data_IF_193535571610
#
_entry.id   IF_193535571610
#
_cell.length_a   1.000
_cell.length_b   1.000
_cell.length_c   1.000
_cell.angle_alpha   90.00
_cell.angle_beta   90.00
_cell.angle_gamma   90.00
#
_symmetry.space_group_name_H-M   'P 1'
#
loop_
_entity.id
_entity.type
_entity.pdbx_description
1 polymer ?
#
# COMPACT_ATOMS: atom_id res chain seq x y z
N UNK A 1 37.46 12.65 7.29
CA UNK A 1 35.82 13.54 7.06
C UNK A 1 35.63 13.88 8.12
N UNK A 2 35.50 14.60 8.93
CA UNK A 2 34.63 14.60 10.24
C UNK A 2 33.29 14.16 10.04
N UNK A 3 32.69 13.97 11.08
CA UNK A 3 30.78 13.62 11.21
C UNK A 3 30.15 15.46 10.56
N UNK A 4 30.91 16.14 11.04
CA UNK A 4 29.94 17.62 10.47
C UNK A 4 29.95 18.12 9.02
N UNK A 5 31.62 17.59 8.39
CA UNK A 5 31.54 18.12 6.79
C UNK A 5 30.80 16.77 6.23
N UNK A 6 30.62 15.68 6.43
CA UNK A 6 29.93 14.93 6.06
C UNK A 6 28.04 15.32 5.90
N UNK A 7 27.93 15.58 7.15
CA UNK A 7 26.19 16.25 7.23
C UNK A 7 26.52 17.54 5.91
N UNK A 8 27.09 18.21 6.09
CA UNK A 8 27.41 19.37 5.13
C UNK A 8 27.54 19.20 4.09
N UNK A 9 28.02 18.12 3.47
CA UNK A 9 28.23 17.63 2.57
C UNK A 9 26.66 16.76 1.66
N UNK A 10 25.92 16.36 2.23
CA UNK A 10 25.13 15.55 2.45
C UNK A 10 23.44 16.12 2.19
N UNK A 11 23.62 17.10 3.54
CA UNK A 11 22.27 17.63 3.13
C UNK A 11 22.09 18.86 2.47
N UNK A 12 23.21 19.15 1.59
CA UNK A 12 23.17 20.17 1.02
C UNK A 12 22.46 19.27 -0.56
N UNK A 13 22.46 17.69 -0.43
CA UNK A 13 21.86 17.43 -1.58
C UNK A 13 20.32 18.18 -1.71
N UNK A 14 19.72 18.03 -3.55
CA UNK A 14 18.49 18.32 -3.31
C UNK A 14 17.14 17.27 -2.75
N UNK A 15 18.01 16.03 -2.91
CA UNK A 15 17.16 14.39 -2.55
C UNK A 15 16.80 14.82 -1.08
N UNK A 16 17.35 15.45 -0.17
CA UNK A 16 17.80 15.49 1.65
C UNK A 16 17.05 16.68 2.09
N UNK A 17 16.45 17.29 0.77
CA UNK A 17 15.63 18.10 1.86
C UNK A 17 14.29 18.51 2.71
N UNK A 18 14.20 17.13 2.73
CA UNK A 18 13.30 16.95 3.79
C UNK A 18 13.73 16.29 5.08
N UNK A 19 15.08 16.02 5.37
CA UNK A 19 15.98 15.64 5.84
C UNK A 19 16.64 16.54 7.39
N UNK A 20 16.35 16.52 8.37
CA UNK A 20 16.77 17.68 9.64
C UNK A 20 18.43 17.12 9.93
N UNK A 21 18.84 17.87 10.15
CA UNK A 21 20.34 18.30 10.96
C UNK A 21 20.11 16.68 11.92
N UNK A 22 19.31 16.63 12.90
CA UNK A 22 18.99 16.04 14.07
C UNK A 22 18.37 14.50 13.54
N UNK A 23 18.00 14.39 12.39
CA UNK A 23 17.44 13.16 11.71
C UNK A 23 19.18 12.74 11.46
N UNK A 24 19.55 13.30 10.48
CA UNK A 24 21.10 12.61 10.57
C UNK A 24 22.08 12.32 11.40
N UNK A 25 21.78 13.50 12.60
CA UNK A 25 22.53 13.16 13.88
C UNK A 25 21.99 11.89 14.76
N UNK A 26 20.93 11.63 14.37
CA UNK A 26 20.00 10.09 14.58
C UNK A 26 21.07 9.07 14.37
N UNK A 27 20.46 8.81 12.67
CA UNK A 27 21.43 8.32 11.72
C UNK A 27 22.76 7.98 12.08
N UNK A 28 23.57 9.10 11.92
CA UNK A 28 25.01 8.78 12.02
C UNK A 28 25.25 8.48 13.28
N UNK A 29 24.36 8.47 14.26
CA UNK A 29 24.68 7.87 15.85
C UNK A 29 24.62 6.29 16.14
N UNK A 30 23.27 6.32 15.47
CA UNK A 30 22.76 4.96 15.12
C UNK A 30 23.88 3.81 14.05
N UNK A 31 24.45 4.63 13.38
CA UNK A 31 25.68 3.69 12.37
C UNK A 31 26.88 3.72 13.09
N UNK A 32 26.92 4.39 13.68
CA UNK A 32 28.16 3.78 14.74
C UNK A 32 27.59 2.86 15.94
N UNK A 33 26.99 2.93 16.43
CA UNK A 33 26.74 2.17 17.47
C UNK A 33 26.44 0.49 16.89
N UNK A 34 25.99 0.29 15.89
CA UNK A 34 25.65 -0.70 14.54
C UNK A 34 26.86 -0.95 14.13
N UNK A 35 27.81 -0.39 14.16
CA UNK A 35 29.46 -0.87 13.73
C UNK A 35 29.36 -0.54 12.39
N UNK A 36 28.71 -0.06 11.52
CA UNK A 36 28.51 -0.04 9.90
C UNK A 36 29.66 1.27 10.03
N UNK A 37 29.84 2.59 10.63
CA UNK A 37 30.33 3.44 10.45
C UNK A 37 31.30 3.15 11.97
N UNK A 38 32.65 3.76 11.86
CA UNK A 38 33.58 3.98 12.95
C UNK A 38 34.34 5.24 12.80
N UNK A 39 34.82 5.59 14.04
CA UNK A 39 35.54 7.08 14.76
C UNK A 39 36.72 6.61 15.15
N UNK A 40 37.48 7.16 14.39
CA UNK A 40 39.24 7.36 14.66
C UNK A 40 39.53 8.52 15.40
N UNK A 41 40.33 8.33 16.49
CA UNK A 41 41.09 9.10 17.51
C UNK A 41 40.89 10.93 17.10
N UNK A 42 41.34 11.36 15.33
CA UNK A 42 41.31 12.48 15.30
C UNK A 42 39.94 12.42 14.80
N UNK A 43 39.02 12.02 15.17
CA UNK A 43 37.53 12.76 14.87
C UNK A 43 36.69 12.47 13.48
N UNK A 44 37.77 11.69 12.52
CA UNK A 44 36.92 11.18 11.43
C UNK A 44 36.13 10.04 10.96
N UNK A 45 35.56 9.82 10.20
CA UNK A 45 34.46 8.92 10.09
C UNK A 45 35.19 7.87 9.01
N UNK A 46 35.21 6.03 9.39
CA UNK A 46 35.55 5.48 8.71
C UNK A 46 34.43 4.17 8.11
N UNK A 47 34.41 3.61 7.20
CA UNK A 47 33.88 2.05 7.23
C UNK A 47 34.00 1.19 8.34
N UNK A 48 32.98 0.95 9.30
CA UNK A 48 32.82 -0.30 10.14
C UNK A 48 33.23 -1.28 10.01
N UNK A 49 33.36 -2.73 10.46
CA UNK A 49 33.16 -4.15 10.03
C UNK A 49 32.08 -4.60 9.26
N UNK A 50 30.84 -3.91 10.07
CA UNK A 50 29.31 -4.19 9.70
C UNK A 50 29.12 -3.42 8.36
N UNK A 51 29.99 -2.26 8.12
CA UNK A 51 29.50 -1.45 6.92
C UNK A 51 30.63 -2.16 5.92
N UNK A 52 31.43 -2.40 6.07
CA UNK A 52 32.74 -3.20 4.55
C UNK A 52 31.92 -4.56 4.52
N UNK A 53 30.93 -5.54 5.32
CA UNK A 53 30.34 -6.68 4.61
C UNK A 53 28.89 -6.13 3.98
N UNK A 54 28.33 -4.82 4.06
CA UNK A 54 27.43 -4.72 3.21
C UNK A 54 28.10 -3.91 1.54
N UNK A 55 28.98 -2.92 1.62
CA UNK A 55 29.33 -2.15 1.14
C UNK A 55 30.61 -2.93 0.11
N UNK A 56 31.11 -4.29 0.64
CA UNK A 56 32.04 -5.16 -0.04
C UNK A 56 31.05 -6.08 -1.46
N UNK A 57 30.01 -5.60 -1.23
CA UNK A 57 28.77 -6.75 -2.35
C UNK A 57 28.59 -5.44 -2.86
N UNK A 58 28.56 -5.52 -4.47
CA UNK A 58 28.36 -5.43 -5.50
C UNK A 58 26.35 -5.15 -5.34
N UNK A 59 25.82 -5.58 -4.58
CA UNK A 59 24.48 -5.38 -4.15
C UNK A 59 24.05 -4.16 -3.59
N UNK A 60 25.38 -3.55 -2.84
CA UNK A 60 24.56 -2.15 -2.24
C UNK A 60 25.10 -1.10 -2.99
N UNK A 61 25.04 -1.65 -4.53
CA UNK A 61 25.07 -0.24 -5.38
C UNK A 61 23.81 -0.59 -6.32
N UNK A 62 23.13 -0.74 -6.29
CA UNK A 62 21.45 -1.75 -6.46
C UNK A 62 20.96 -1.12 -5.87
N UNK A 63 20.30 0.69 -6.70
CA UNK A 63 19.65 1.07 -5.91
C UNK A 63 17.61 1.00 -5.43
N UNK A 64 17.15 -0.90 -6.39
CA UNK A 64 15.90 -1.48 -5.98
C UNK A 64 16.41 -2.37 -5.01
N UNK A 65 14.93 -3.14 -4.48
CA UNK A 65 15.06 -3.92 -3.78
C UNK A 65 14.95 -5.46 -4.76
N UNK A 66 16.23 -5.97 -4.55
CA UNK A 66 16.39 -7.87 -5.46
C UNK A 66 15.01 -8.56 -4.86
N UNK A 67 14.30 -8.86 -5.65
CA UNK A 67 13.10 -10.26 -5.62
C UNK A 67 14.30 -11.36 -4.94
N UNK A 68 14.13 -11.97 -3.92
CA UNK A 68 14.99 -12.88 -3.45
C UNK A 68 13.54 -14.02 -4.23
N UNK A 69 14.56 -14.47 -5.34
CA UNK A 69 13.45 -15.64 -6.61
C UNK A 69 13.61 -17.05 -5.22
N UNK A 70 12.67 -17.89 -5.10
CA UNK A 70 12.88 -19.13 -4.45
C UNK A 70 11.86 -20.14 -5.77
N UNK A 71 12.90 -21.16 -6.01
CA UNK A 71 12.91 -22.16 -6.66
C UNK A 71 11.59 -23.07 -5.82
N UNK A 72 10.58 -23.22 -6.99
CA UNK A 72 9.55 -24.04 -6.60
C UNK A 72 10.00 -25.46 -6.95
N UNK A 73 9.75 -26.47 -6.02
CA UNK A 73 10.19 -27.71 -6.28
C UNK A 73 8.59 -28.42 -6.33
N UNK A 74 8.70 -29.57 -6.97
CA UNK A 74 7.25 -30.59 -6.94
C UNK A 74 8.17 -31.85 -6.50
N UNK A 75 8.31 -32.68 -5.36
CA UNK A 75 9.15 -33.73 -5.37
C UNK A 75 10.34 -33.49 -6.48
N UNK A 76 11.38 -34.20 -7.32
CA UNK A 76 12.27 -34.10 -7.74
C UNK A 76 12.80 -32.79 -8.89
N UNK A 77 11.45 -32.77 -9.14
CA UNK A 77 10.96 -31.54 -10.64
C UNK A 77 10.82 -30.09 -10.42
N UNK A 78 11.70 -29.13 -10.80
CA UNK A 78 11.98 -27.83 -10.64
C UNK A 78 10.71 -27.50 -11.62
N UNK A 79 10.09 -26.47 -11.06
CA UNK A 79 8.75 -26.02 -11.61
C UNK A 79 8.56 -24.61 -12.04
N UNK A 80 9.51 -23.76 -11.42
CA UNK A 80 10.02 -22.31 -11.93
C UNK A 80 10.35 -21.78 -10.65
N UNK A 81 10.33 -20.64 -10.50
CA UNK A 81 10.91 -19.61 -9.46
C UNK A 81 9.72 -18.92 -9.42
N UNK A 82 9.25 -18.10 -7.90
CA UNK A 82 8.62 -17.08 -7.61
C UNK A 82 9.11 -16.39 -6.69
N UNK A 83 8.83 -14.95 -6.26
CA UNK A 83 9.26 -14.11 -5.49
C UNK A 83 7.88 -13.89 -4.55
N UNK A 84 8.84 -13.80 -3.12
CA UNK A 84 7.74 -14.01 -1.85
C UNK A 84 6.90 -14.69 -2.04
N UNK A 85 7.74 -16.26 -1.74
CA UNK A 85 6.52 -17.64 -1.56
C UNK A 85 5.42 -17.10 -0.68
N UNK A 86 4.28 -17.71 -0.76
CA UNK A 86 3.45 -18.02 0.25
C UNK A 86 3.45 -18.62 1.52
N UNK A 87 2.85 -18.37 2.59
CA UNK A 87 2.99 -19.13 3.59
C UNK A 87 2.75 -20.74 3.36
N UNK A 88 3.07 -21.63 3.99
CA UNK A 88 2.89 -23.37 3.91
C UNK A 88 0.79 -23.38 3.84
N UNK A 89 0.36 -24.33 3.53
CA UNK A 89 -1.30 -24.30 3.24
C UNK A 89 -1.77 -23.72 2.14
N UNK A 90 -1.08 -22.35 1.77
CA UNK A 90 -1.43 -21.43 0.50
C UNK A 90 -1.45 -22.16 -0.86
N UNK A 91 -1.80 -21.59 -1.13
CA UNK A 91 -1.87 -22.21 -3.25
C UNK A 91 -1.08 -21.32 -4.21
N UNK A 92 -0.43 -22.11 -4.72
CA UNK A 92 0.10 -21.46 -6.06
C UNK A 92 0.16 -21.39 -7.37
N UNK A 93 -0.20 -21.08 -8.27
CA UNK A 93 -0.59 -20.54 -9.59
C UNK A 93 0.85 -20.80 -10.88
N UNK A 94 1.44 -21.72 -10.93
CA UNK A 94 2.74 -22.16 -11.66
C UNK A 94 2.46 -23.02 -12.95
N UNK A 95 3.03 -22.54 -14.06
CA UNK A 95 3.05 -23.26 -15.22
C UNK A 95 1.64 -23.58 -16.00
N UNK A 96 0.30 -22.88 -15.26
CA UNK A 96 -1.07 -23.25 -15.75
C UNK A 96 -1.46 -24.27 -14.61
N UNK A 97 -1.04 -24.56 -13.80
CA UNK A 97 -1.20 -25.94 -12.52
C UNK A 97 -1.41 -25.17 -10.97
N UNK A 98 -2.41 -25.64 -10.22
CA UNK A 98 -2.45 -25.12 -8.74
C UNK A 98 -1.56 -26.26 -8.06
N UNK A 99 -0.53 -25.57 -7.14
CA UNK A 99 0.03 -26.33 -6.53
C UNK A 99 -0.50 -25.94 -4.79
N UNK A 100 0.00 -26.53 -3.81
CA UNK A 100 -0.06 -26.02 -2.24
C UNK A 100 1.06 -26.16 -1.55
N UNK A 101 1.66 -25.45 -0.98
CA UNK A 101 2.60 -25.14 -0.33
C UNK A 101 3.11 -25.93 0.81
N UNK A 102 3.72 -26.86 0.67
CA UNK A 102 4.23 -27.78 1.89
C UNK A 102 5.12 -27.41 2.98
N UNK A 103 6.24 -26.63 2.42
CA UNK A 103 7.49 -26.16 3.04
C UNK A 103 8.22 -24.95 2.45
N UNK A 104 8.72 -24.13 2.66
CA UNK A 104 9.66 -22.89 2.35
C UNK A 104 10.61 -23.02 3.31
N UNK A 105 11.86 -23.22 2.46
CA UNK A 105 13.20 -23.23 3.13
C UNK A 105 13.71 -21.82 2.61
N UNK A 106 14.01 -20.89 3.74
CA UNK A 106 14.28 -18.94 3.24
C UNK A 106 15.88 -19.33 3.36
N UNK A 107 16.46 -20.30 4.03
CA UNK A 107 17.92 -20.40 3.43
C UNK A 107 18.56 -21.46 2.22
N UNK A 108 17.64 -21.85 1.53
CA UNK A 108 18.77 -22.10 0.28
C UNK A 108 17.28 -21.39 -0.91
N UNK A 109 16.51 -20.38 -0.72
CA UNK A 109 15.03 -20.59 -1.57
C UNK A 109 14.43 -21.31 -2.21
N UNK A 110 14.08 -22.22 -1.10
CA UNK A 110 13.50 -23.26 -2.01
C UNK A 110 11.67 -23.46 -1.68
N UNK A 111 10.85 -23.40 -2.26
CA UNK A 111 9.72 -23.98 -1.98
C UNK A 111 9.37 -25.20 -2.29
N UNK A 112 8.37 -26.50 -1.26
CA UNK A 112 8.20 -27.32 -2.20
C UNK A 112 6.78 -27.08 -1.75
N UNK A 113 6.56 -27.55 -3.38
CA UNK A 113 4.71 -28.02 -2.94
C UNK A 113 4.16 -28.88 -3.74
N UNK A 114 2.57 -29.60 -3.79
CA UNK A 114 2.09 -30.88 -4.61
C UNK A 114 0.89 -30.34 -5.04
N UNK A 115 1.10 -30.88 -6.40
CA UNK A 115 -0.18 -30.50 -7.29
C UNK A 115 -1.64 -31.04 -6.56
N UNK A 116 -2.66 -29.68 -6.94
CA UNK A 116 -3.73 -30.19 -6.21
C UNK A 116 -4.87 -29.93 -7.65
N UNK A 117 -5.51 -30.50 -7.69
CA UNK A 117 -7.24 -29.63 -8.46
C UNK A 117 -7.59 -28.80 -7.89
N UNK A 118 -7.75 -28.01 -8.85
CA UNK A 118 -8.26 -26.83 -8.37
C UNK A 118 -8.55 -25.64 -9.47
N UNK A 119 -9.36 -24.79 -9.72
CA UNK A 119 -8.97 -23.09 -9.96
C UNK A 119 -8.85 -22.22 -8.94
N UNK A 120 -7.45 -22.05 -8.77
CA UNK A 120 -7.26 -20.80 -7.87
C UNK A 120 -7.43 -19.36 -8.84
N UNK A 121 -7.77 -18.32 -7.79
CA UNK A 121 -8.07 -16.79 -8.50
C UNK A 121 -6.30 -16.82 -8.92
N UNK A 122 -6.08 -16.68 -10.17
CA UNK A 122 -4.07 -16.28 -9.98
C UNK A 122 -3.78 -16.10 -9.09
N UNK A 123 -2.72 -16.41 -7.88
CA UNK A 123 -2.41 -15.51 -7.34
C UNK A 123 -0.86 -15.03 -7.78
N UNK A 124 -1.23 -13.93 -8.27
CA UNK A 124 0.07 -12.69 -8.53
C UNK A 124 1.17 -12.33 -7.77
N UNK A 125 1.50 -13.52 -6.38
CA UNK A 125 1.91 -12.82 -5.16
C UNK A 125 1.56 -11.98 -4.50
N UNK A 126 2.48 -11.65 -3.65
CA UNK A 126 2.07 -10.29 -2.49
C UNK A 126 2.80 -8.68 -3.32
N UNK A 127 3.58 -8.86 -4.69
CA UNK A 127 3.71 -7.73 -5.54
C UNK A 127 3.05 -6.95 -6.30
N UNK A 128 1.70 -6.66 -5.99
CA UNK A 128 1.14 -6.20 -6.74
C UNK A 128 2.17 -4.79 -7.03
N UNK A 129 2.51 -5.08 -7.78
CA UNK A 129 3.16 -3.12 -7.73
C UNK A 129 2.74 -1.82 -7.68
N UNK A 130 3.28 -1.37 -7.16
CA UNK A 130 2.35 0.38 -6.99
C UNK A 130 1.34 0.64 -7.95
N UNK A 131 -0.29 0.94 -7.53
CA UNK A 131 -0.61 1.76 -8.82
C UNK A 131 -0.75 2.91 -8.37
N UNK A 132 -0.67 3.73 -9.18
CA UNK A 132 -1.14 5.16 -9.04
C UNK A 132 -2.56 5.31 -9.17
N UNK A 133 -2.88 6.44 -8.28
CA UNK A 133 -4.52 7.36 -8.41
C UNK A 133 -5.17 7.10 -9.84
N UNK A 134 -4.53 7.75 -10.40
CA UNK A 134 -4.75 7.84 -12.21
C UNK A 134 -5.13 6.68 -12.90
N UNK A 135 -4.68 5.71 -12.49
CA UNK A 135 -5.08 4.27 -13.39
C UNK A 135 -6.13 4.11 -13.20
N UNK A 136 -6.37 4.69 -11.27
CA UNK A 136 -7.47 3.93 -11.22
C UNK A 136 -8.89 4.98 -11.67
N UNK A 137 -8.66 6.09 -11.45
CA UNK A 137 -9.67 7.03 -11.89
C UNK A 137 -10.05 6.47 -13.61
N UNK A 138 -8.79 6.31 -14.23
CA UNK A 138 -9.57 5.81 -15.73
C UNK A 138 -9.83 4.65 -15.67
N UNK A 139 -9.80 3.86 -14.75
CA UNK A 139 -10.49 2.71 -14.77
C UNK A 139 -12.35 2.59 -14.52
N UNK A 140 -12.45 3.80 -13.40
CA UNK A 140 -13.83 4.11 -13.42
C UNK A 140 -14.14 5.02 -14.61
N UNK A 141 -13.55 5.69 -15.24
CA UNK A 141 -14.01 6.84 -16.61
C UNK A 141 -14.41 5.42 -17.33
N UNK A 142 -13.71 4.03 -17.63
CA UNK A 142 -13.42 2.81 -18.60
C UNK A 142 -15.25 2.10 -18.34
N UNK A 143 -15.43 2.32 -17.08
CA UNK A 143 -16.72 1.90 -16.62
C UNK A 143 -17.83 2.85 -16.87
N UNK A 144 -17.51 3.72 -16.93
CA UNK A 144 -18.68 4.61 -17.08
C UNK A 144 -19.00 5.16 -18.77
N UNK A 145 -17.68 5.15 -19.49
CA UNK A 145 -18.01 5.19 -21.04
C UNK A 145 -18.60 3.76 -21.77
N UNK A 146 -19.46 4.30 -22.82
CA UNK A 146 -19.49 3.07 -23.48
C UNK A 146 -18.73 3.31 -24.47
N UNK A 147 -17.49 3.65 -24.71
CA UNK A 147 -16.25 3.42 -25.98
C UNK A 147 -16.07 1.99 -26.42
N UNK A 148 -16.18 1.83 -27.27
CA UNK A 148 -15.18 0.50 -28.07
C UNK A 148 -13.63 0.68 -27.80
N UNK A 149 -12.68 -0.42 -27.37
CA UNK A 149 -11.34 -0.09 -27.56
C UNK A 149 -10.80 -0.60 -28.64
N UNK A 150 -10.44 -0.73 -29.83
CA UNK A 150 -9.67 -1.48 -30.99
C UNK A 150 -8.96 -2.70 -31.11
N UNK A 151 -7.90 -2.25 -29.62
CA UNK A 151 -7.43 -3.33 -29.82
C UNK A 151 -7.49 -4.23 -28.55
N UNK A 152 -9.40 -4.31 -27.96
CA UNK A 152 -9.22 -5.50 -27.69
C UNK A 152 -10.06 -7.00 -28.40
N UNK A 153 -9.58 -7.60 -27.91
CA UNK A 153 -10.48 -8.93 -28.54
C UNK A 153 -12.18 -9.33 -28.04
N UNK A 154 -12.44 -10.36 -28.72
CA UNK A 154 -14.22 -10.33 -28.67
C UNK A 154 -14.62 -10.59 -27.17
N UNK A 155 -13.87 -11.67 -26.48
CA UNK A 155 -13.88 -12.21 -25.04
C UNK A 155 -13.63 -10.89 -24.03
N UNK A 156 -12.45 -10.10 -24.54
CA UNK A 156 -12.10 -9.11 -23.50
C UNK A 156 -13.06 -8.31 -23.42
N UNK A 157 -13.52 -7.72 -24.46
CA UNK A 157 -14.94 -6.79 -25.06
C UNK A 157 -16.27 -6.86 -24.30
N UNK A 158 -16.02 -8.50 -24.00
CA UNK A 158 -17.64 -8.61 -23.76
C UNK A 158 -17.18 -8.67 -22.43
N UNK A 159 -16.44 -9.23 -21.28
CA UNK A 159 -16.01 -9.24 -20.06
C UNK A 159 -16.35 -7.26 -19.64
N UNK A 160 -15.69 -6.07 -20.73
CA UNK A 160 -15.72 -5.07 -20.39
C UNK A 160 -17.27 -4.90 -20.32
N UNK A 161 -17.92 -5.42 -21.45
CA UNK A 161 -19.45 -5.21 -21.29
C UNK A 161 -20.03 -5.20 -20.46
N UNK A 162 -19.82 -6.50 -19.47
CA UNK A 162 -20.45 -7.39 -18.13
C UNK A 162 -20.32 -6.52 -17.17
N UNK A 163 -18.93 -5.81 -17.24
CA UNK A 163 -18.75 -5.18 -16.10
C UNK A 163 -18.80 -3.95 -15.65
N UNK A 164 -19.61 -3.36 -17.25
CA UNK A 164 -19.84 -2.02 -16.94
C UNK A 164 -21.24 -1.81 -16.74
N UNK A 165 -21.84 -3.25 -17.20
CA UNK A 165 -23.30 -3.64 -16.56
C UNK A 165 -23.64 -3.40 -14.96
N UNK A 166 -23.03 -4.62 -14.91
CA UNK A 166 -22.60 -4.49 -13.82
C UNK A 166 -21.98 -2.82 -12.16
N UNK A 167 -21.26 -2.50 -12.87
CA UNK A 167 -21.27 -0.52 -12.20
C UNK A 167 -22.10 0.21 -12.29
N UNK A 168 -22.96 0.26 -13.63
CA UNK A 168 -24.47 0.97 -13.67
C UNK A 168 -25.41 0.65 -12.63
N UNK A 169 -25.48 -1.24 -12.77
CA UNK A 169 -26.72 -1.49 -11.51
C UNK A 169 -26.20 -1.51 -10.22
N UNK A 170 -24.82 -1.54 -9.91
CA UNK A 170 -24.55 -1.14 -8.54
C UNK A 170 -24.08 0.67 -7.95
N UNK A 171 -24.21 1.33 -8.56
CA UNK A 171 -23.80 2.65 -8.64
C UNK A 171 -22.17 2.75 -8.22
N UNK A 172 -21.64 1.80 -8.55
CA UNK A 172 -20.00 1.78 -8.65
C UNK A 172 -19.39 2.86 -8.59
N UNK A 173 -19.80 3.36 -9.95
CA UNK A 173 -19.02 4.67 -10.54
C UNK A 173 -19.54 5.82 -9.73
N UNK A 174 -21.12 5.85 -9.29
CA UNK A 174 -21.91 7.13 -8.86
C UNK A 174 -21.31 7.45 -7.61
N UNK A 175 -21.29 6.66 -6.34
CA UNK A 175 -20.89 6.90 -5.20
C UNK A 175 -19.78 5.68 -4.65
N UNK A 176 -19.24 6.53 -4.02
CA UNK A 176 -18.23 5.39 -3.42
C UNK A 176 -18.86 4.59 -2.22
N UNK A 177 -19.21 5.04 -1.83
CA UNK A 177 -20.05 4.00 -0.45
C UNK A 177 -21.13 3.50 -1.09
N UNK A 178 -21.32 2.11 -0.67
CA UNK A 178 -22.57 1.26 -1.20
C UNK A 178 -22.75 0.25 -0.15
N UNK A 179 -24.06 0.23 0.12
CA UNK A 179 -24.31 -0.87 1.33
C UNK A 179 -24.77 -1.93 0.63
N UNK A 180 -24.49 -2.72 1.42
CA UNK A 180 -24.43 -4.35 0.89
C UNK A 180 -25.42 -5.21 1.31
N UNK A 181 -26.55 -4.53 2.14
CA UNK A 181 -27.15 -4.97 3.09
C UNK A 181 -26.74 -4.93 4.45
N UNK A 182 -28.15 -5.17 5.46
CA UNK A 182 -28.01 -4.61 6.82
C UNK A 182 -26.79 -3.45 7.44
N UNK A 183 -26.21 -3.84 7.98
CA UNK A 183 -25.21 -2.96 8.53
C UNK A 183 -23.77 -3.04 7.88
N UNK A 184 -23.64 -3.84 7.06
CA UNK A 184 -22.62 -3.98 5.80
C UNK A 184 -22.24 -2.82 4.54
N UNK A 185 -21.05 -2.25 4.71
CA UNK A 185 -20.51 -1.56 3.35
C UNK A 185 -19.45 -2.02 2.79
N UNK A 186 -19.37 -0.95 1.79
CA UNK A 186 -18.58 -1.07 1.11
C UNK A 186 -18.05 -0.16 0.29
N UNK A 187 -16.65 0.79 0.81
CA UNK A 187 -16.08 2.05 0.04
C UNK A 187 -15.16 1.27 -1.00
N UNK A 188 -15.42 2.21 -2.33
CA UNK A 188 -14.67 2.24 -3.71
C UNK A 188 -13.70 3.80 -3.55
N UNK A 189 -12.61 4.15 -3.18
CA UNK A 189 -12.20 5.16 -2.70
C UNK A 189 -11.52 5.84 -3.84
N UNK A 190 -11.28 5.28 -4.64
CA UNK A 190 -10.74 5.37 -6.32
C UNK A 190 -9.07 6.02 -6.33
N UNK A 191 -8.30 5.63 -5.50
CA UNK A 191 -7.25 5.61 -4.89
C UNK A 191 -6.08 4.71 -5.06
N UNK A 192 -4.67 5.18 -5.37
CA UNK A 192 -3.57 4.37 -5.77
C UNK A 192 -3.44 4.07 -4.05
N UNK A 193 -2.19 3.10 -4.37
CA UNK A 193 -1.82 1.67 -3.49
C UNK A 193 -1.49 3.03 -1.51
N UNK A 194 -0.82 4.16 -2.24
CA UNK A 194 0.00 4.87 -1.18
C UNK A 194 -1.37 5.54 -0.57
N UNK A 195 -2.45 6.31 -1.41
CA UNK A 195 -3.14 7.30 -0.88
C UNK A 195 -4.53 5.74 -0.03
N UNK A 196 -4.61 4.73 -0.73
CA UNK A 196 -5.36 3.91 -0.02
C UNK A 196 -5.40 3.65 1.13
N UNK A 197 -3.63 3.36 1.21
CA UNK A 197 -3.20 2.97 2.75
C UNK A 197 -3.37 3.64 3.51
N UNK A 198 -2.89 4.93 3.43
CA UNK A 198 -3.41 6.29 4.09
C UNK A 198 -4.69 6.16 5.04
N UNK A 199 -5.61 6.17 4.05
CA UNK A 199 -7.22 6.12 3.83
C UNK A 199 -7.65 4.78 5.02
N UNK A 200 -6.97 3.42 4.62
CA UNK A 200 -7.44 2.40 5.60
C UNK A 200 -6.99 3.28 6.83
N UNK A 201 -5.74 3.67 7.34
CA UNK A 201 -5.40 3.54 8.27
C UNK A 201 -5.94 4.98 9.05
N UNK A 202 -6.88 5.83 7.96
CA UNK A 202 -7.01 7.33 8.88
C UNK A 202 -8.61 6.88 8.99
N UNK A 203 -9.60 5.70 8.43
CA UNK A 203 -10.80 5.15 8.51
C UNK A 203 -10.55 4.10 10.12
N UNK A 204 -9.59 3.32 10.25
CA UNK A 204 -9.35 2.64 11.41
C UNK A 204 -8.52 3.17 12.68
N UNK A 205 -8.35 4.58 12.61
CA UNK A 205 -7.53 5.20 13.60
C UNK A 205 -8.23 6.17 14.22
N UNK A 206 -9.08 7.09 13.06
CA UNK A 206 -9.18 8.60 13.15
C UNK A 206 -11.13 8.66 13.52
N UNK A 207 -11.55 7.66 12.80
CA UNK A 207 -13.02 7.53 12.63
C UNK A 207 -13.70 6.38 13.12
N UNK A 208 -13.15 5.13 13.32
CA UNK A 208 -13.96 4.11 13.74
C UNK A 208 -14.49 3.67 15.07
N UNK A 209 -13.72 4.85 16.50
CA UNK A 209 -14.28 4.96 17.14
C UNK A 209 -16.34 5.94 17.16
N UNK A 210 -16.00 6.61 16.18
CA UNK A 210 -16.94 7.53 16.25
C UNK A 210 -18.39 7.35 15.57
N UNK A 211 -17.53 6.27 14.53
CA UNK A 211 -18.51 5.36 13.33
C UNK A 211 -18.91 4.31 14.15
N UNK A 212 -18.67 3.34 15.12
CA UNK A 212 -18.69 2.18 14.90
C UNK A 212 -18.19 0.92 14.31
N UNK A 213 -17.05 1.52 13.67
CA UNK A 213 -16.66 0.56 12.32
C UNK A 213 -15.98 -1.05 13.21
N UNK A 214 -16.48 -1.57 12.35
CA UNK A 214 -16.00 -2.79 13.13
C UNK A 214 -15.53 -3.89 11.11
N UNK A 215 -15.12 -5.29 11.70
CA UNK A 215 -14.84 -6.27 10.35
C UNK A 215 -14.06 -5.34 9.17
N UNK A 216 -13.05 -4.29 9.42
CA UNK A 216 -12.56 -3.68 8.41
C UNK A 216 -11.50 -4.62 7.64
N UNK A 217 -11.95 -4.88 6.49
CA UNK A 217 -11.40 -6.07 5.38
C UNK A 217 -11.09 -4.93 4.30
N UNK A 218 -9.58 -5.34 3.62
CA UNK A 218 -9.66 -4.12 2.13
C UNK A 218 -8.99 -4.92 1.65
N UNK A 219 -9.47 -5.22 0.07
CA UNK A 219 -8.57 -5.61 -1.22
C UNK A 219 -8.41 -4.33 -1.78
N UNK A 220 -6.73 -4.22 -1.15
CA UNK A 220 -6.01 -3.00 -1.51
C UNK A 220 -5.48 -2.88 -3.08
N UNK A 221 -5.39 -1.83 -3.59
CA UNK A 221 -5.82 -0.52 -3.25
C UNK A 221 -7.62 0.11 -3.96
N UNK A 222 -8.29 -1.51 -4.07
CA UNK A 222 -9.63 -1.38 -5.21
C UNK A 222 -10.51 -0.95 -4.26
N UNK A 223 -11.27 -1.54 -2.92
CA UNK A 223 -12.12 -1.35 -2.01
C UNK A 223 -11.79 -1.83 -0.95
N UNK A 224 -12.66 -1.29 0.33
CA UNK A 224 -12.62 -1.74 1.72
C UNK A 224 -14.23 -2.03 1.86
N UNK A 225 -14.38 -2.81 2.61
CA UNK A 225 -15.32 -3.69 3.01
C UNK A 225 -15.71 -3.24 5.09
N UNK A 226 -16.85 -2.61 5.48
CA UNK A 226 -16.57 -2.52 6.84
C UNK A 226 -18.00 -2.81 7.22
N UNK A 227 -18.27 -3.32 8.51
CA UNK A 227 -20.25 -3.01 9.33
C UNK A 227 -19.49 -1.56 10.43
N UNK A 228 -20.77 -1.00 9.78
CA UNK A 228 -21.05 0.18 10.62
C UNK A 228 -22.53 0.64 10.92
N UNK A 229 -22.75 1.07 12.00
CA UNK A 229 -24.28 1.38 12.30
C UNK A 229 -24.68 2.79 12.34
N UNK A 230 -23.47 3.75 11.37
CA UNK A 230 -23.69 5.30 11.36
C UNK A 230 -24.53 4.96 9.84
N UNK A 231 -25.20 6.24 9.43
CA UNK A 231 -25.58 5.96 7.90
C UNK A 231 -24.54 6.64 7.24
N UNK A 232 -25.06 6.43 5.85
CA UNK A 232 -23.57 7.17 4.92
C UNK A 232 -23.25 8.56 5.04
N UNK A 233 -24.74 9.39 4.69
CA UNK A 233 -24.40 10.88 5.54
C UNK A 233 -23.69 11.14 6.44
N UNK A 234 -23.61 10.34 7.61
CA UNK A 234 -22.94 10.97 8.97
C UNK A 234 -21.64 10.08 8.56
N UNK A 235 -21.57 8.96 7.86
CA UNK A 235 -20.26 8.55 7.55
C UNK A 235 -19.26 9.84 6.71
N UNK A 236 -20.07 10.36 5.50
CA UNK A 236 -18.63 11.56 4.97
C UNK A 236 -18.99 12.48 5.57
N UNK A 237 -19.93 12.86 6.92
CA UNK A 237 -19.77 14.32 7.69
C UNK A 237 -18.48 14.09 8.46
N UNK A 238 -18.61 12.64 9.14
CA UNK A 238 -17.46 12.53 10.35
C UNK A 238 -16.20 12.60 9.41
N UNK A 239 -15.97 11.81 8.76
CA UNK A 239 -14.47 11.86 7.55
C UNK A 239 -14.43 13.13 7.16
N UNK A 240 -15.58 14.08 6.60
CA UNK A 240 -14.92 15.60 6.04
C UNK A 240 -14.23 16.32 7.25
N UNK A 241 -15.19 16.38 8.26
CA UNK A 241 -15.12 16.96 9.88
C UNK A 241 -13.63 16.50 10.25
N UNK A 242 -12.92 15.41 10.41
CA UNK A 242 -11.99 14.61 10.66
C UNK A 242 -10.76 15.18 9.90
N UNK A 243 -11.12 15.34 8.52
CA UNK A 243 -10.29 15.65 7.63
C UNK A 243 -9.66 17.16 7.28
N UNK A 244 -10.54 17.74 8.01
CA UNK A 244 -10.41 19.52 7.84
C UNK A 244 -9.01 19.83 9.13
N UNK A 245 -9.08 18.71 10.24
CA UNK A 245 -8.45 19.22 11.06
C UNK A 245 -7.15 18.71 10.91
N UNK A 246 -5.60 19.72 12.00
CA UNK A 246 -4.71 19.17 11.25
C UNK A 246 -4.31 17.89 11.43
N UNK A 247 -3.55 16.96 10.63
CA UNK A 247 -3.15 15.77 10.77
C UNK A 247 -1.85 15.92 10.35
N UNK A 248 -0.96 15.07 11.76
CA UNK A 248 0.11 14.99 11.83
C UNK A 248 0.01 13.11 10.89
N UNK A 249 1.44 13.25 10.22
CA UNK A 249 1.51 11.88 9.30
C UNK A 249 1.45 10.68 10.46
N UNK A 250 2.63 11.11 11.14
CA UNK A 250 2.94 10.54 12.26
C UNK A 250 1.86 9.61 13.38
N UNK A 251 0.60 10.34 13.53
CA UNK A 251 -0.60 9.78 13.91
C UNK A 251 -1.32 8.80 13.49
N UNK A 252 -0.76 8.32 11.98
CA UNK A 252 -1.56 7.45 11.32
C UNK A 252 -0.58 6.18 11.23
N UNK A 253 0.52 6.40 12.09
CA UNK A 253 0.84 4.56 12.41
C UNK A 253 0.29 4.15 13.90
N UNK A 254 0.74 2.66 13.86
CA UNK A 254 0.39 1.96 15.07
C UNK A 254 1.77 2.07 16.02
N UNK A 255 1.55 2.31 17.59
CA UNK A 255 2.22 2.74 18.69
C UNK A 255 4.02 2.07 18.46
N UNK A 256 3.12 0.62 18.03
CA UNK A 256 4.76 -0.42 18.20
C UNK A 256 5.21 -1.01 16.77
N UNK A 257 4.47 -0.04 15.57
CA UNK A 257 4.57 -0.39 14.34
C UNK A 257 6.58 -0.16 13.78
N UNK A 258 6.78 -0.83 12.66
CA UNK A 258 8.40 -0.82 12.51
C UNK A 258 8.12 -0.89 10.40
N UNK A 259 7.70 -0.42 9.67
CA UNK A 259 7.32 -0.50 8.83
C UNK A 259 8.49 -0.56 7.55
N UNK A 260 9.06 -1.59 7.81
CA UNK A 260 10.20 -1.86 7.18
C UNK A 260 9.53 -2.15 5.57
N UNK A 261 9.97 -1.01 4.54
CA UNK A 261 9.65 -0.83 3.07
C UNK A 261 10.92 -0.71 2.12
N UNK A 262 11.59 -0.29 1.96
CA UNK A 262 12.53 0.03 1.45
C UNK A 262 13.43 -0.63 1.76
N UNK A 263 14.71 -1.45 0.99
CA UNK A 263 15.88 -2.16 1.04
C UNK A 263 16.80 -1.38 2.01
N UNK A 264 17.06 -0.27 2.29
CA UNK A 264 17.79 -0.37 3.54
C UNK A 264 17.50 0.41 4.67
N UNK A 265 16.04 0.19 5.01
CA UNK A 265 15.16 0.39 6.20
C UNK A 265 15.37 -0.03 7.24
N UNK A 266 16.38 -1.89 7.27
CA UNK A 266 16.91 -2.56 8.26
C UNK A 266 17.80 -1.70 9.44
N UNK A 267 18.92 -0.83 8.63
CA UNK A 267 20.02 -0.26 8.64
C UNK A 267 19.50 1.10 9.55
N UNK A 268 18.62 2.04 9.17
CA UNK A 268 18.24 2.64 9.45
C UNK A 268 17.42 2.59 11.57
N UNK A 269 17.56 3.30 12.00
CA UNK A 269 16.95 3.53 13.55
C UNK A 269 15.52 3.42 13.31
N UNK A 270 14.60 2.59 14.30
CA UNK A 270 13.31 2.71 13.99
C UNK A 270 12.86 3.77 13.91
N UNK A 271 12.76 4.78 14.62
CA UNK A 271 12.40 6.44 14.31
C UNK A 271 12.45 7.02 13.35
N UNK A 272 13.48 6.50 12.51
CA UNK A 272 13.44 7.31 10.43
C UNK A 272 12.78 6.15 10.24
N UNK A 273 12.78 5.14 10.17
CA UNK A 273 11.67 4.35 9.32
C UNK A 273 10.47 4.94 9.79
N UNK A 274 10.18 4.92 10.77
CA UNK A 274 8.59 5.14 11.13
C UNK A 274 8.23 6.64 10.48
N UNK A 275 9.64 7.75 10.56
CA UNK A 275 9.05 8.73 9.88
C UNK A 275 9.05 9.09 8.43
N UNK A 276 10.23 8.32 8.01
CA UNK A 276 10.03 7.50 6.26
C UNK A 276 9.01 7.19 5.74
N UNK A 277 7.76 6.13 6.99
CA UNK A 277 7.24 5.59 6.02
C UNK A 277 5.84 6.82 6.30
N UNK A 278 5.77 7.57 7.63
CA UNK A 278 4.71 8.53 7.51
C UNK A 278 4.61 9.57 6.61
N UNK A 279 5.77 10.11 6.51
CA UNK A 279 6.01 11.05 5.36
C UNK A 279 6.59 11.30 3.97
N UNK A 280 6.69 9.88 3.67
CA UNK A 280 7.60 9.75 2.39
C UNK A 280 6.47 8.61 1.80
N UNK A 281 5.58 7.70 2.27
CA UNK A 281 5.47 6.28 1.87
C UNK A 281 3.62 6.45 1.47
N UNK A 282 3.23 7.28 2.66
CA UNK A 282 2.10 7.35 3.10
C UNK A 282 1.47 8.45 2.24
N UNK A 283 0.41 8.55 1.53
CA UNK A 283 -0.10 9.40 0.38
C UNK A 283 -0.98 10.27 1.10
N UNK A 284 -1.03 11.29 1.78
CA UNK A 284 -1.62 11.89 3.08
C UNK A 284 -2.55 12.75 2.23
N UNK A 285 -1.67 13.87 1.63
CA UNK A 285 -2.33 14.62 0.68
C UNK A 285 -3.18 14.40 -0.66
N UNK A 286 -3.13 13.52 -0.78
CA UNK A 286 -4.46 12.49 -2.12
C UNK A 286 -5.06 12.24 -1.53
N UNK A 287 -5.23 11.74 -0.07
CA UNK A 287 -6.73 11.09 0.45
C UNK A 287 -7.03 12.36 1.17
N UNK A 288 -6.78 13.11 1.46
CA UNK A 288 -7.45 14.32 2.24
C UNK A 288 -7.52 15.19 1.46
N UNK A 289 -7.54 15.74 -0.30
CA UNK A 289 -7.43 15.77 -1.52
C UNK A 289 -9.11 14.40 -2.11
N UNK A 290 -8.73 13.51 -1.72
CA UNK A 290 -10.15 12.89 -2.33
C UNK A 290 -11.21 12.68 -0.82
N UNK A 291 -10.79 12.95 0.56
CA UNK A 291 -12.09 13.25 1.21
C UNK A 291 -12.75 14.37 1.26
N UNK A 292 -11.59 15.79 0.89
CA UNK A 292 -12.72 17.10 0.36
C UNK A 292 -13.34 16.47 -0.70
N UNK A 293 -12.78 16.27 -1.68
CA UNK A 293 -14.23 15.82 -2.99
C UNK A 293 -15.51 15.21 -2.44
N UNK A 294 -15.06 14.26 -1.89
CA UNK A 294 -16.64 13.45 -1.17
C UNK A 294 -17.69 14.73 -0.13
N UNK A 295 -17.07 15.18 0.69
CA UNK A 295 -17.43 16.38 1.40
C UNK A 295 -18.41 17.54 0.38
N UNK A 296 -18.05 17.74 -0.94
CA UNK A 296 -18.26 18.49 -1.51
C UNK A 296 -19.66 17.51 -2.66
N UNK A 297 -19.88 16.81 -3.11
CA UNK A 297 -20.78 15.68 -3.70
C UNK A 297 -22.02 15.38 -2.55
N UNK A 298 -21.60 15.34 -1.34
CA UNK A 298 -22.80 14.72 -0.12
C UNK A 298 -23.38 16.22 -0.22
N UNK A 299 -22.82 16.89 -0.26
CA UNK A 299 -23.78 18.60 -0.23
C UNK A 299 -24.44 18.93 -1.52
N UNK A 300 -23.99 18.83 -2.41
CA UNK A 300 -24.45 18.88 -3.76
C UNK A 300 -25.92 18.11 -3.66
N UNK A 301 -25.90 16.68 -3.44
CA UNK A 301 -27.11 15.50 -3.21
C UNK A 301 -27.52 16.28 -2.33
N UNK A 302 -27.55 16.80 -1.07
CA UNK A 302 -28.54 17.37 -0.11
C UNK A 302 -29.55 18.27 -0.91
N UNK A 303 -28.74 18.95 -1.33
CA UNK A 303 -29.27 20.62 -1.80
C UNK A 303 -29.90 20.07 -3.26
N UNK A 304 -29.89 18.63 -3.97
CA UNK A 304 -30.45 18.64 -5.08
C UNK A 304 -31.83 17.88 -4.56
N UNK A 305 -32.02 17.21 -3.34
CA UNK A 305 -33.15 16.12 -3.07
C UNK A 305 -34.17 17.10 -2.31
N UNK A 306 -34.41 18.25 -2.48
CA UNK A 306 -35.63 18.64 -1.63
C UNK A 306 -37.17 17.90 -2.59
N UNK A 307 -38.12 17.24 -1.55
CA UNK A 307 -38.97 16.40 -1.34
C UNK A 307 -39.12 16.18 -2.74
N UNK A 308 -39.16 15.42 -3.24
CA UNK A 308 -40.22 15.14 -4.71
C UNK A 308 -40.88 13.96 -4.05
N UNK A 309 -42.37 14.69 -3.69
CA UNK A 309 -43.38 14.16 -3.87
C UNK A 309 -44.02 13.39 -5.06
N UNK A 310 -43.62 12.11 -5.47
CA UNK A 310 -43.95 11.67 -6.70
C UNK A 310 -45.17 9.88 -5.56
N UNK A 311 -45.93 10.27 -4.90
CA UNK A 311 -47.49 9.52 -4.97
C UNK A 311 -48.01 9.61 -6.05
N UNK A 312 -47.48 8.24 -7.06
CA UNK A 312 -48.77 7.55 -8.00
C UNK A 312 -48.04 5.68 -8.46
#
# INVERSE_FOLDING_TARGET
MTAAELASRVLALSVFHRITPEDYKLLLRHLIATDHIQKIEGGGLIVGLAGERQTGSFKFYAVFKENEEYTVRSRSQELGTIVLPPPVGEKIALAGHVWIVEEVDHQRHLVYCEQVKGKVPAYFGQCPGDINTRILERMRTVLQEDAAYPYLMKNAAARLGEARHIARNSGLTEAPLINLGGDMWCLFPWLGTYAFLALERFLKIKCAPRLELSALDSSRPYFIQFKMKASATEFFRILSDTAQQPLDPMELLYPNEIPLFEKYDEFLPPELVRKGFAHGILGIAEMQSRLRGWGTDALLRQTAGGPSDRTV
#
